data_IF_931314163295
#
_entry.id   IF_931314163295
#
_cell.length_a   1.000
_cell.length_b   1.000
_cell.length_c   1.000
_cell.angle_alpha   90.00
_cell.angle_beta   90.00
_cell.angle_gamma   90.00
#
_symmetry.space_group_name_H-M   'P 1'
#
loop_
_entity.id
_entity.type
_entity.pdbx_description
1 polymer ?
#
# COMPACT_ATOMS: atom_id res chain seq x y z
N UNK A 1 28.27 51.30 9.42
CA UNK A 1 27.10 49.96 8.77
C UNK A 1 26.52 49.98 7.24
N UNK A 2 27.65 49.23 6.47
CA UNK A 2 27.84 49.95 5.04
C UNK A 2 28.41 49.31 3.94
N UNK A 3 29.64 48.43 4.58
CA UNK A 3 30.41 47.40 3.90
C UNK A 3 29.51 46.50 3.58
N UNK A 4 28.77 45.73 3.65
CA UNK A 4 28.32 44.27 3.39
C UNK A 4 27.31 44.70 2.55
N UNK A 5 26.37 46.00 2.29
CA UNK A 5 26.14 46.19 0.81
C UNK A 5 26.51 46.86 -0.67
N UNK A 6 27.81 47.44 -0.11
CA UNK A 6 28.58 47.44 -1.53
C UNK A 6 29.42 46.36 -2.43
N UNK A 7 28.94 44.73 -1.43
CA UNK A 7 29.67 43.72 -2.47
C UNK A 7 28.07 42.80 -3.08
N UNK A 8 26.97 43.86 -2.95
CA UNK A 8 25.66 42.79 -3.73
C UNK A 8 26.07 42.57 -4.82
N UNK A 9 26.80 42.44 -5.41
CA UNK A 9 26.61 41.25 -7.49
C UNK A 9 25.38 41.09 -7.22
N UNK A 10 24.69 42.01 -7.82
CA UNK A 10 23.56 41.33 -8.26
C UNK A 10 23.36 39.94 -9.10
N UNK A 11 22.66 38.91 -8.89
CA UNK A 11 22.98 37.62 -9.67
C UNK A 11 22.63 38.34 -11.06
N UNK A 12 23.24 37.25 -12.32
CA UNK A 12 23.53 37.99 -13.68
C UNK A 12 22.37 37.16 -14.15
N UNK A 13 21.67 37.73 -15.21
CA UNK A 13 20.25 37.34 -15.78
C UNK A 13 21.00 35.33 -16.24
N UNK A 14 21.63 35.60 -16.86
CA UNK A 14 21.80 33.90 -17.45
C UNK A 14 22.15 33.07 -16.19
N UNK A 15 23.09 33.44 -15.02
CA UNK A 15 22.89 32.86 -13.91
C UNK A 15 21.90 32.11 -13.35
N UNK A 16 20.53 33.84 -13.04
CA UNK A 16 18.95 33.22 -12.51
C UNK A 16 18.50 32.52 -14.18
N UNK A 17 18.89 32.34 -15.06
CA UNK A 17 18.33 31.32 -16.08
C UNK A 17 18.86 29.66 -16.02
N UNK A 18 20.20 29.66 -15.45
CA UNK A 18 20.25 28.43 -15.15
C UNK A 18 19.71 28.09 -13.74
N UNK A 19 19.96 28.62 -12.69
CA UNK A 19 19.22 28.35 -11.53
C UNK A 19 17.88 27.89 -11.77
N UNK A 20 16.54 28.68 -12.11
CA UNK A 20 15.25 28.33 -12.63
C UNK A 20 15.51 26.85 -13.65
N UNK A 21 16.07 26.72 -14.55
CA UNK A 21 16.06 25.16 -15.23
C UNK A 21 16.73 24.46 -14.29
N UNK A 22 17.74 24.39 -13.70
CA UNK A 22 18.27 23.46 -12.67
C UNK A 22 17.11 23.52 -11.41
N UNK A 23 16.41 23.80 -10.77
CA UNK A 23 15.18 24.19 -10.25
C UNK A 23 13.94 22.99 -10.84
N UNK A 24 13.45 23.34 -12.02
CA UNK A 24 12.61 22.88 -12.59
C UNK A 24 13.11 21.64 -12.88
N UNK A 25 14.11 21.16 -13.00
CA UNK A 25 14.62 19.83 -13.68
C UNK A 25 14.84 18.62 -12.43
N UNK A 26 15.26 19.16 -11.04
CA UNK A 26 15.38 18.66 -9.67
C UNK A 26 13.49 18.91 -9.40
N UNK A 27 12.83 19.57 -9.25
CA UNK A 27 11.56 19.47 -8.91
C UNK A 27 10.50 18.55 -9.83
N UNK A 28 10.76 18.63 -11.27
CA UNK A 28 10.22 17.28 -11.84
C UNK A 28 10.90 15.70 -11.37
N UNK A 29 11.78 15.69 -11.51
CA UNK A 29 12.81 14.17 -11.11
C UNK A 29 11.78 14.19 -9.83
N UNK A 30 11.90 14.91 -8.74
CA UNK A 30 11.65 14.51 -7.04
C UNK A 30 9.99 14.17 -7.14
N UNK A 31 9.53 14.88 -8.17
CA UNK A 31 7.92 14.41 -8.27
C UNK A 31 7.56 13.38 -9.36
N UNK A 32 8.38 12.93 -10.12
CA UNK A 32 8.15 11.72 -10.95
C UNK A 32 8.33 10.34 -9.87
N UNK A 33 9.56 10.53 -9.05
CA UNK A 33 10.18 9.76 -7.58
C UNK A 33 8.66 9.35 -6.72
N UNK A 34 8.65 10.53 -6.39
CA UNK A 34 7.39 10.69 -5.20
C UNK A 34 6.04 10.08 -6.11
N UNK A 35 5.90 10.22 -7.26
CA UNK A 35 4.64 9.26 -7.85
C UNK A 35 4.83 7.62 -7.77
N UNK A 36 6.01 7.27 -8.47
CA UNK A 36 6.61 6.05 -8.17
C UNK A 36 6.05 5.09 -7.05
N UNK A 37 6.75 5.95 -5.80
CA UNK A 37 6.88 5.71 -4.23
C UNK A 37 5.71 5.53 -4.32
N UNK A 38 4.44 6.65 -4.27
CA UNK A 38 3.17 6.06 -4.09
C UNK A 38 2.47 5.28 -4.00
N UNK A 39 2.45 4.82 -5.78
CA UNK A 39 2.20 3.89 -6.53
C UNK A 39 2.36 2.51 -5.68
N UNK A 40 3.59 2.67 -5.86
CA UNK A 40 4.18 1.17 -4.59
C UNK A 40 3.85 1.00 -3.23
N UNK A 41 3.54 2.11 -2.60
CA UNK A 41 3.25 1.99 -1.51
C UNK A 41 1.56 1.59 -1.29
N UNK A 42 1.04 2.16 -2.33
CA UNK A 42 -0.80 1.66 -2.41
C UNK A 42 -0.43 0.35 -3.03
N UNK A 43 -0.15 -0.32 -3.94
CA UNK A 43 -0.14 -1.24 -3.80
C UNK A 43 0.05 -2.48 -3.11
N UNK A 44 1.18 -2.11 -2.58
CA UNK A 44 1.33 -2.81 -1.07
C UNK A 44 0.63 -2.65 0.26
N UNK A 45 0.16 -1.89 0.55
CA UNK A 45 -1.16 -1.40 1.70
C UNK A 45 -2.33 -2.38 1.27
N UNK A 46 -2.41 -2.22 -0.37
CA UNK A 46 -4.13 -2.65 -0.84
C UNK A 46 -3.61 -4.89 -0.33
N UNK A 47 -2.47 -5.27 -0.81
CA UNK A 47 -2.17 -6.72 -0.62
C UNK A 47 -2.11 -6.96 1.07
N UNK A 48 -1.95 -5.94 1.96
CA UNK A 48 -1.79 -6.21 2.92
C UNK A 48 -3.25 -6.31 3.64
N UNK A 49 -3.78 -5.17 3.16
CA UNK A 49 -5.20 -5.48 3.90
C UNK A 49 -5.98 -6.26 3.37
N UNK A 50 -6.48 -7.04 2.11
CA UNK A 50 -6.42 -8.22 1.78
C UNK A 50 -5.96 -9.29 2.50
N UNK A 51 -4.60 -9.42 2.88
CA UNK A 51 -3.62 -10.45 3.65
C UNK A 51 -4.86 -10.11 5.07
N UNK A 52 -4.79 -9.45 5.95
CA UNK A 52 -5.34 -9.19 6.97
C UNK A 52 -6.85 -9.33 7.13
N UNK A 53 -7.28 -8.98 6.14
CA UNK A 53 -8.98 -9.19 5.91
C UNK A 53 -8.65 -10.82 5.51
N UNK A 54 -8.34 -11.39 4.98
CA UNK A 54 -8.16 -13.12 4.41
C UNK A 54 -7.90 -13.84 6.21
N UNK A 55 -6.93 -13.43 6.77
CA UNK A 55 -6.43 -14.14 7.91
C UNK A 55 -7.71 -13.92 8.79
N UNK A 56 -8.72 -12.79 9.16
CA UNK A 56 -9.48 -12.91 9.88
C UNK A 56 -10.58 -13.59 9.42
N UNK A 57 -11.36 -13.50 8.30
CA UNK A 57 -12.33 -14.56 7.72
C UNK A 57 -11.55 -15.93 8.09
N UNK A 58 -10.59 -16.46 7.88
CA UNK A 58 -10.31 -17.82 8.25
C UNK A 58 -10.47 -18.42 9.57
N UNK A 59 -10.26 -17.71 10.03
CA UNK A 59 -11.10 -17.91 11.82
C UNK A 59 -12.66 -18.76 11.97
N UNK A 60 -12.66 -19.85 13.06
CA UNK A 60 -13.26 -20.88 13.36
C UNK A 60 -14.55 -20.00 13.00
N UNK A 61 -14.73 -18.47 13.79
CA UNK A 61 -16.28 -17.81 13.20
C UNK A 61 -15.97 -16.78 12.47
N UNK A 62 -16.93 -17.08 11.93
CA UNK A 62 -17.42 -16.17 10.46
C UNK A 62 -17.38 -14.76 11.04
N UNK A 63 -16.83 -13.60 10.75
CA UNK A 63 -16.83 -12.41 10.75
C UNK A 63 -17.28 -11.50 9.70
N UNK A 64 -17.98 -10.47 9.76
CA UNK A 64 -19.02 -9.67 9.04
C UNK A 64 -17.74 -9.45 7.92
N UNK A 65 -18.31 -9.39 7.02
CA UNK A 65 -16.73 -9.17 5.73
C UNK A 65 -17.30 -7.36 6.43
N UNK A 66 -16.14 -6.55 5.49
CA UNK A 66 -16.18 -5.39 6.10
C UNK A 66 -17.24 -4.47 4.61
N UNK A 67 -17.63 -3.58 4.51
CA UNK A 67 -18.42 -2.66 3.31
C UNK A 67 -18.38 -3.73 1.74
N UNK A 68 -18.36 -3.02 0.79
CA UNK A 68 -17.66 -3.54 -0.64
C UNK A 68 -16.51 -4.99 -0.46
N UNK A 69 -16.44 -6.04 0.39
CA UNK A 69 -15.58 -7.11 0.21
C UNK A 69 -16.21 -7.98 0.00
N UNK A 70 -16.31 -9.15 -1.34
CA UNK A 70 -16.96 -10.14 -1.59
C UNK A 70 -16.27 -11.40 -0.64
N UNK A 71 -16.97 -12.30 0.17
CA UNK A 71 -16.28 -13.65 0.65
C UNK A 71 -16.92 -14.52 0.45
N UNK A 72 -16.24 -15.35 0.21
CA UNK A 72 -16.70 -16.85 0.04
C UNK A 72 -15.76 -18.06 1.02
N UNK A 73 -16.70 -18.49 1.63
CA UNK A 73 -15.94 -19.30 2.82
C UNK A 73 -17.07 -20.43 2.63
N UNK A 74 -15.81 -21.24 2.42
CA UNK A 74 -15.94 -22.81 2.10
C UNK A 74 -15.45 -23.93 3.17
N UNK A 75 -16.11 -24.37 4.01
CA UNK A 75 -16.03 -24.99 5.47
C UNK A 75 -16.03 -26.46 4.90
N UNK A 76 -15.24 -27.66 5.11
CA UNK A 76 -15.11 -28.84 4.66
C UNK A 76 -14.97 -29.84 6.27
N UNK A 77 -15.36 -29.95 6.84
CA UNK A 77 -14.72 -31.09 7.60
C UNK A 77 -14.55 -32.56 7.67
N UNK A 78 -13.54 -32.92 7.94
CA UNK A 78 -12.65 -34.01 7.28
C UNK A 78 -11.93 -34.80 8.54
N UNK A 79 -12.22 -35.55 8.99
CA UNK A 79 -11.98 -36.68 10.12
C UNK A 79 -11.87 -35.86 11.49
N UNK A 80 -12.67 -34.68 11.76
CA UNK A 80 -12.74 -34.27 13.31
C UNK A 80 -11.72 -32.94 13.02
N UNK A 81 -10.99 -32.85 12.06
CA UNK A 81 -10.60 -31.46 12.19
C UNK A 81 -11.72 -30.30 11.07
N UNK A 82 -11.60 -29.34 10.90
CA UNK A 82 -12.33 -28.22 9.97
C UNK A 82 -11.66 -27.92 9.25
N UNK A 83 -10.97 -27.90 7.85
CA UNK A 83 -10.90 -27.20 6.57
C UNK A 83 -11.67 -25.55 6.63
N UNK A 84 -11.37 -24.42 6.81
CA UNK A 84 -12.04 -23.13 6.27
C UNK A 84 -11.36 -22.83 5.06
N UNK A 85 -11.78 -22.78 4.38
CA UNK A 85 -11.11 -21.92 2.85
C UNK A 85 -12.09 -20.91 2.44
N UNK A 86 -11.44 -19.81 2.60
CA UNK A 86 -11.96 -18.52 2.27
C UNK A 86 -11.37 -17.67 1.17
N UNK A 87 -12.39 -17.29 0.06
CA UNK A 87 -11.92 -16.80 -0.91
C UNK A 87 -12.56 -15.15 -0.66
N UNK A 88 -11.67 -14.16 -1.06
CA UNK A 88 -11.95 -12.89 -1.08
C UNK A 88 -11.27 -11.65 -1.57
N UNK A 89 -12.54 -11.33 -2.16
CA UNK A 89 -12.23 -10.36 -3.65
C UNK A 89 -12.68 -8.92 -2.63
N UNK A 90 -11.03 -7.98 -3.19
CA UNK A 90 -11.17 -6.78 -2.79
C UNK A 90 -11.89 -5.89 -3.63
N UNK A 91 -12.27 -4.37 -2.92
CA UNK A 91 -12.85 -3.87 -4.28
C UNK A 91 -12.24 -3.12 -4.94
N UNK A 92 -11.14 -3.55 -5.11
CA UNK A 92 -10.21 -3.10 -6.58
C UNK A 92 -10.21 -4.24 -7.55
N UNK A 93 -11.12 -5.05 -7.29
CA UNK A 93 -10.99 -6.89 -8.18
C UNK A 93 -9.88 -7.46 -8.06
N UNK A 94 -8.84 -7.12 -7.07
CA UNK A 94 -7.85 -8.39 -6.72
C UNK A 94 -8.58 -9.63 -5.38
N UNK A 95 -8.66 -11.14 -5.89
CA UNK A 95 -8.89 -12.14 -5.15
C UNK A 95 -7.81 -12.50 -4.84
N UNK A 96 -7.75 -13.46 -3.79
CA UNK A 96 -7.05 -13.92 -2.98
C UNK A 96 -7.88 -14.96 -2.17
N UNK A 97 -7.25 -16.49 -1.96
CA UNK A 97 -7.72 -17.65 -0.99
C UNK A 97 -6.59 -17.64 -0.21
N UNK A 98 -7.58 -17.99 0.99
CA UNK A 98 -6.23 -18.28 1.73
C UNK A 98 -7.64 -19.85 2.73
N UNK A 99 -6.91 -20.50 2.85
CA UNK A 99 -7.18 -22.17 3.52
C UNK A 99 -6.50 -21.87 5.03
N UNK A 100 -6.88 -22.52 5.65
CA UNK A 100 -6.63 -22.59 7.40
C UNK A 100 -7.23 -23.98 8.00
N UNK A 101 -6.44 -25.03 8.32
CA UNK A 101 -7.06 -26.25 8.93
C UNK A 101 -6.87 -25.60 10.46
N UNK A 102 -8.20 -26.10 11.24
CA UNK A 102 -8.94 -26.40 12.60
C UNK A 102 -8.64 -27.57 12.72
N UNK A 103 -7.77 -28.38 13.53
CA UNK A 103 -7.96 -29.76 14.09
C UNK A 103 -7.96 -29.58 15.89
N UNK A 104 -9.26 -29.95 16.84
CA UNK A 104 -8.83 -29.98 17.61
C UNK A 104 -7.59 -31.19 18.26
N UNK A 105 -7.16 -30.27 19.22
CA UNK A 105 -5.46 -30.58 19.65
C UNK A 105 -5.83 -31.97 20.51
N UNK A 106 -5.72 -33.06 20.02
CA UNK A 106 -5.63 -34.52 20.94
C UNK A 106 -4.58 -33.66 21.93
N UNK A 107 -4.98 -33.78 23.11
CA UNK A 107 -4.44 -34.11 24.17
C UNK A 107 -4.53 -35.24 24.84
#
# INVERSE_FOLDING_TARGET
>A
MSASLRNQQGFSLPEVMLAMVLMVMIVTALSGFQRTLMNSLASRNQYQQLWRHGWQQTQLRAISPPANWQVNRMQTSQAGCVSISVTLVSPGGREGEMTRLHCPNRQ
#
